data_IF_906404695306
#
_entry.id   IF_906404695306
#
_cell.length_a   1.000
_cell.length_b   1.000
_cell.length_c   1.000
_cell.angle_alpha   90.00
_cell.angle_beta   90.00
_cell.angle_gamma   90.00
#
_symmetry.space_group_name_H-M   'P 1'
#
loop_
_entity.id
_entity.type
_entity.pdbx_description
1 polymer ?
#
# COMPACT_ATOMS: atom_id res chain seq x y z
N UNK A 1 -22.87 -1.55 32.91
CA UNK A 1 -21.45 -1.17 33.05
C UNK A 1 -21.86 -0.60 31.12
N UNK A 2 -21.61 0.95 31.52
CA UNK A 2 -21.54 1.80 30.57
C UNK A 2 -20.39 1.35 29.41
N UNK A 3 -20.69 1.33 28.15
CA UNK A 3 -19.33 1.24 27.43
C UNK A 3 -19.64 3.03 27.15
N UNK A 4 -18.31 3.20 27.66
CA UNK A 4 -17.52 4.98 27.44
C UNK A 4 -17.40 4.48 25.96
N UNK A 5 -18.02 5.32 25.18
CA UNK A 5 -17.65 6.16 23.78
C UNK A 5 -16.75 6.89 23.82
N UNK A 6 -15.41 6.73 23.48
CA UNK A 6 -14.00 7.44 24.12
C UNK A 6 -14.06 8.35 22.33
N UNK A 7 -15.27 9.22 22.60
CA UNK A 7 -15.06 10.06 21.28
C UNK A 7 -14.19 10.91 21.01
N UNK A 8 -12.82 11.05 22.31
CA UNK A 8 -12.03 12.49 22.35
C UNK A 8 -10.89 11.87 21.40
N UNK A 9 -10.45 10.47 20.80
CA UNK A 9 -9.51 10.01 20.25
C UNK A 9 -9.64 9.28 18.53
N UNK A 10 -8.62 9.53 17.67
CA UNK A 10 -8.10 9.02 16.56
C UNK A 10 -6.73 7.85 16.53
N UNK A 11 -6.96 6.58 15.86
CA UNK A 11 -6.08 5.88 15.31
C UNK A 11 -5.31 6.04 14.11
N UNK A 12 -4.34 6.26 13.92
CA UNK A 12 -3.54 5.95 12.53
C UNK A 12 -2.67 4.93 12.51
N UNK A 13 -2.99 4.17 11.05
CA UNK A 13 -2.40 3.00 10.98
C UNK A 13 -1.36 2.96 9.86
N UNK A 14 -0.11 3.28 10.06
CA UNK A 14 0.47 2.89 8.29
C UNK A 14 0.19 1.22 7.63
N UNK A 15 0.23 1.33 6.37
CA UNK A 15 -0.07 0.52 5.24
C UNK A 15 1.28 -0.62 5.68
N UNK A 16 1.56 -0.13 4.93
CA UNK A 16 3.09 -1.26 4.58
C UNK A 16 3.89 -2.08 5.66
N UNK A 17 4.32 -2.91 5.41
CA UNK A 17 4.65 -3.50 7.28
C UNK A 17 4.42 -3.72 8.14
N UNK A 18 3.07 -2.67 7.85
CA UNK A 18 2.59 -2.76 9.28
C UNK A 18 0.47 -3.31 9.44
N UNK A 19 -0.05 -2.79 8.69
CA UNK A 19 -1.14 -3.47 8.40
C UNK A 19 -0.81 -4.63 7.33
N UNK A 20 -0.48 -4.47 6.17
CA UNK A 20 -0.37 -5.79 5.52
C UNK A 20 1.29 -6.63 5.78
N UNK A 21 2.00 -7.42 5.41
CA UNK A 21 2.92 -8.31 5.76
C UNK A 21 3.77 -7.77 4.12
N UNK A 22 3.77 -6.95 3.21
CA UNK A 22 4.78 -6.36 1.97
C UNK A 22 4.47 -4.87 2.21
N UNK A 23 4.68 -4.96 0.47
CA UNK A 23 4.48 -3.27 0.37
C UNK A 23 3.67 -3.55 -0.93
N UNK A 24 2.31 -2.57 -0.64
CA UNK A 24 1.30 -2.08 -1.61
C UNK A 24 1.61 -1.82 -2.95
N UNK A 25 2.80 -1.04 -2.87
CA UNK A 25 3.37 -0.27 -4.19
C UNK A 25 3.68 -1.96 -4.82
N UNK A 26 3.99 -2.54 -4.00
CA UNK A 26 4.76 -3.85 -5.39
C UNK A 26 3.52 -4.57 -5.90
N UNK A 27 2.46 -4.69 -5.02
CA UNK A 27 0.94 -4.63 -5.54
C UNK A 27 0.66 -4.15 -6.98
N UNK A 28 0.69 -2.47 -6.61
CA UNK A 28 0.41 -1.81 -7.83
C UNK A 28 1.33 -1.87 -8.94
N UNK A 29 2.65 -2.01 -9.03
CA UNK A 29 3.49 -2.41 -9.69
C UNK A 29 3.49 -3.41 -10.65
N UNK A 30 2.86 -4.48 -10.06
CA UNK A 30 2.13 -6.14 -10.74
C UNK A 30 0.86 -5.91 -11.47
N UNK A 31 0.23 -4.88 -10.53
CA UNK A 31 -0.99 -4.96 -11.37
C UNK A 31 -1.32 -3.93 -12.48
N UNK A 32 -0.45 -2.87 -12.41
CA UNK A 32 0.01 -2.02 -13.64
C UNK A 32 0.42 -2.79 -15.03
N UNK A 33 1.67 -3.55 -14.71
CA UNK A 33 1.95 -4.35 -15.53
C UNK A 33 1.22 -5.15 -16.19
N UNK A 34 0.76 -5.78 -15.10
CA UNK A 34 -0.69 -6.85 -15.74
C UNK A 34 -1.95 -6.78 -16.78
N UNK A 35 -1.72 -4.85 -16.24
CA UNK A 35 -2.76 -4.01 -17.80
C UNK A 35 -2.29 -3.48 -18.57
N UNK A 36 -1.05 -3.83 -19.16
CA UNK A 36 -0.31 -2.92 -20.14
C UNK A 36 -0.03 -1.68 -19.68
N UNK A 37 0.05 -0.67 -18.73
CA UNK A 37 0.65 0.67 -17.83
C UNK A 37 1.61 0.73 -17.83
N UNK A 38 2.68 -0.59 -17.56
CA UNK A 38 3.81 -0.55 -17.67
C UNK A 38 4.91 -1.59 -18.37
N UNK A 39 5.61 -1.45 -19.33
CA UNK A 39 6.58 -2.28 -19.63
C UNK A 39 7.50 -2.82 -18.79
N UNK A 40 7.01 -4.30 -19.41
CA UNK A 40 8.08 -5.54 -19.53
C UNK A 40 9.88 -5.58 -18.83
N UNK A 41 10.27 -4.65 -19.76
CA UNK A 41 11.60 -3.90 -19.78
C UNK A 41 11.58 -2.90 -18.71
N UNK A 42 11.21 -2.25 -17.92
CA UNK A 42 10.87 -1.31 -16.98
C UNK A 42 10.80 -2.43 -15.66
N UNK A 43 9.84 -2.88 -15.98
CA UNK A 43 9.56 -4.05 -14.53
C UNK A 43 10.81 -5.04 -14.25
N UNK A 44 11.46 -5.59 -15.47
CA UNK A 44 12.80 -6.61 -14.83
C UNK A 44 13.89 -5.46 -14.80
N UNK A 45 14.01 -4.34 -14.95
CA UNK A 45 15.45 -3.33 -14.14
C UNK A 45 15.02 -3.36 -13.03
N UNK A 46 13.62 -3.09 -12.60
CA UNK A 46 13.02 -2.67 -11.28
C UNK A 46 13.42 -4.01 -10.33
N UNK A 47 12.95 -5.28 -10.91
CA UNK A 47 13.33 -6.69 -10.19
C UNK A 47 14.78 -6.79 -10.03
N UNK A 48 15.52 -6.69 -11.13
CA UNK A 48 17.39 -6.69 -10.71
C UNK A 48 17.49 -5.59 -9.30
N UNK A 49 16.79 -4.46 -9.46
CA UNK A 49 17.36 -3.53 -8.66
C UNK A 49 17.00 -3.78 -7.06
N UNK A 50 16.04 -4.85 -6.81
CA UNK A 50 15.34 -4.92 -5.82
C UNK A 50 15.58 -5.82 -5.24
N UNK A 51 16.25 -6.79 -6.70
CA UNK A 51 17.08 -8.21 -5.69
C UNK A 51 18.68 -7.51 -6.18
N UNK A 52 19.28 -6.89 -6.34
CA UNK A 52 20.91 -5.95 -5.81
C UNK A 52 20.55 -5.69 -4.38
N UNK A 53 19.42 -4.75 -4.34
CA UNK A 53 19.13 -4.59 -2.71
C UNK A 53 19.10 -5.37 -1.34
N UNK A 54 18.20 -5.94 -1.97
CA UNK A 54 17.72 -6.92 -1.21
C UNK A 54 19.26 -7.78 -0.61
N UNK A 55 20.31 -7.96 -1.32
CA UNK A 55 21.52 -8.83 -1.24
C UNK A 55 22.13 -7.39 -0.22
N UNK A 56 21.63 -5.98 -0.36
CA UNK A 56 23.35 -5.26 0.28
C UNK A 56 22.23 -5.11 1.87
N UNK A 57 21.31 -4.66 1.84
CA UNK A 57 20.44 -5.13 3.25
C UNK A 57 20.09 -3.22 3.55
N UNK A 58 20.03 -2.31 2.51
CA UNK A 58 19.41 -0.82 2.55
C UNK A 58 17.74 -2.07 2.91
N UNK A 59 17.04 -0.51 3.79
CA UNK A 59 15.97 -0.37 4.17
C UNK A 59 14.38 0.92 4.08
N UNK A 60 15.46 1.77 3.12
CA UNK A 60 14.72 3.07 3.25
C UNK A 60 14.84 3.63 1.71
N UNK A 61 16.09 3.57 1.02
CA UNK A 61 16.12 3.90 0.22
C UNK A 61 15.21 2.69 -1.21
N UNK A 62 15.10 1.43 -0.86
CA UNK A 62 14.19 0.63 -1.74
C UNK A 62 12.57 1.17 -1.94
N UNK A 63 12.54 1.71 -0.65
CA UNK A 63 10.86 2.26 -0.28
C UNK A 63 10.71 3.63 -1.56
N UNK A 64 11.81 4.72 -1.06
CA UNK A 64 11.86 5.62 -2.27
C UNK A 64 12.15 5.11 -3.90
N UNK A 65 12.74 4.54 -4.26
CA UNK A 65 12.91 4.01 -5.27
C UNK A 65 11.81 3.14 -6.28
N UNK A 66 11.02 2.39 -5.44
CA UNK A 66 9.99 1.57 -5.91
C UNK A 66 8.49 3.01 -5.92
N UNK A 67 8.56 3.71 -5.22
CA UNK A 67 7.64 4.65 -5.31
C UNK A 67 7.90 5.58 -6.52
N UNK A 68 9.21 6.36 -6.04
CA UNK A 68 9.20 7.03 -7.98
C UNK A 68 8.88 6.04 -8.60
N UNK A 69 9.29 5.02 -8.98
CA UNK A 69 9.24 4.10 -10.09
C UNK A 69 7.58 3.91 -10.06
N UNK A 70 6.86 3.85 -9.34
CA UNK A 70 5.58 3.84 -9.68
C UNK A 70 4.47 5.48 -10.00
N UNK A 71 5.43 5.88 -9.51
CA UNK A 71 5.44 7.50 -9.68
C UNK A 71 5.56 7.63 -11.50
N UNK A 72 6.52 7.00 -11.80
CA UNK A 72 6.76 6.72 -13.29
C UNK A 72 6.19 6.30 -14.07
N UNK A 73 5.71 5.22 -13.62
CA UNK A 73 4.68 4.51 -14.37
C UNK A 73 3.17 4.67 -14.47
N UNK A 74 2.58 5.51 -13.39
CA UNK A 74 1.18 6.76 -13.85
C UNK A 74 1.58 7.96 -14.59
N UNK A 75 3.15 8.33 -14.64
CA UNK A 75 3.38 9.41 -15.10
C UNK A 75 2.63 9.33 -16.77
N UNK A 76 2.26 10.42 -17.35
CA UNK A 76 1.19 10.64 -18.69
C UNK A 76 0.02 9.65 -18.39
N UNK A 77 -0.58 9.02 -17.63
CA UNK A 77 -1.45 8.21 -17.66
C UNK A 77 -2.32 9.34 -17.40
N UNK A 78 -4.08 8.72 -17.75
CA UNK A 78 -5.30 9.34 -17.32
C UNK A 78 -5.41 8.67 -16.05
N UNK A 79 -5.78 9.53 -14.91
CA UNK A 79 -6.50 9.29 -14.02
C UNK A 79 -7.23 8.28 -13.94
N UNK A 80 -8.11 8.21 -14.38
CA UNK A 80 -9.38 7.32 -14.91
C UNK A 80 -8.63 5.81 -14.72
N UNK A 81 -7.58 5.38 -15.60
CA UNK A 81 -7.36 4.41 -15.59
C UNK A 81 -6.13 3.56 -14.57
N UNK A 82 -5.41 4.69 -14.21
CA UNK A 82 -4.91 4.25 -12.82
C UNK A 82 -6.00 4.06 -11.34
N UNK A 83 -7.04 4.60 -11.83
CA UNK A 83 -7.59 4.33 -10.69
C UNK A 83 -8.64 3.21 -10.60
N UNK A 84 -9.00 2.41 -12.03
CA UNK A 84 -9.51 1.22 -12.52
C UNK A 84 -8.56 0.02 -11.98
N UNK A 85 -7.46 0.05 -11.60
CA UNK A 85 -6.84 -0.71 -11.20
C UNK A 85 -7.01 -1.08 -9.52
N UNK A 86 -7.69 -0.17 -8.81
CA UNK A 86 -8.06 -0.17 -7.42
C UNK A 86 -9.18 -1.44 -7.56
N UNK A 87 -9.99 -2.15 -8.25
CA UNK A 87 -10.83 -2.74 -8.26
C UNK A 87 -10.12 -4.46 -8.43
N UNK A 88 -8.88 -3.85 -8.96
CA UNK A 88 -7.61 -5.78 -8.87
C UNK A 88 -6.71 -5.14 -7.32
N UNK A 89 -6.23 -4.01 -6.91
CA UNK A 89 -5.34 -4.22 -6.01
C UNK A 89 -5.82 -4.23 -4.49
N UNK A 90 -7.61 -3.42 -4.50
CA UNK A 90 -7.87 -3.28 -3.14
C UNK A 90 -8.31 -4.83 -2.53
N UNK A 91 -8.80 -5.75 -3.63
CA UNK A 91 -8.91 -7.65 -2.75
C UNK A 91 -7.40 -7.71 -2.46
N UNK A 92 -6.87 -7.69 -2.74
CA UNK A 92 -5.02 -8.34 -2.74
C UNK A 92 -4.46 -7.78 -1.52
N UNK A 93 -4.77 -6.31 -1.05
CA UNK A 93 -4.23 -5.57 -0.15
C UNK A 93 -4.95 -5.95 1.49
N UNK A 94 -6.18 -5.89 1.30
CA UNK A 94 -7.82 -6.85 2.26
C UNK A 94 -6.93 -8.01 2.61
N UNK A 95 -6.56 -8.85 1.59
CA UNK A 95 -6.45 -9.94 1.45
C UNK A 95 -4.49 -10.56 2.72
N UNK A 96 -4.15 -9.20 2.05
CA UNK A 96 -2.70 -9.37 2.83
C UNK A 96 -3.05 -8.74 4.12
N UNK A 97 -4.10 -8.41 4.66
CA UNK A 97 -4.01 -7.79 6.07
C UNK A 97 -3.69 -8.87 7.20
N UNK A 98 -2.50 -8.37 7.72
CA UNK A 98 -2.14 -9.42 9.31
C UNK A 98 -3.63 -9.43 10.48
N UNK A 99 -3.76 -10.63 10.49
CA UNK A 99 -4.57 -10.81 11.45
C UNK A 99 -4.79 -9.96 12.83
N UNK A 100 -3.48 -9.88 13.14
CA UNK A 100 -3.05 -9.07 14.78
C UNK A 100 -3.49 -7.88 14.28
N UNK A 101 -3.12 -7.54 13.40
CA UNK A 101 -3.13 -5.95 13.43
C UNK A 101 -4.67 -5.05 12.67
N UNK A 102 -5.43 -6.03 12.65
CA UNK A 102 -6.99 -6.39 11.98
C UNK A 102 -7.59 -6.41 13.53
N UNK A 103 -7.13 -7.42 14.56
CA UNK A 103 -7.62 -7.24 15.65
C UNK A 103 -7.58 -5.76 16.38
N UNK A 104 -6.41 -5.20 16.28
CA UNK A 104 -6.11 -3.98 16.91
C UNK A 104 -6.64 -2.91 16.53
N UNK A 105 -7.44 -2.83 15.32
CA UNK A 105 -8.17 -1.61 14.42
C UNK A 105 -9.48 -1.88 14.54
N UNK A 106 -10.31 -3.32 15.15
CA UNK A 106 -11.56 -3.83 15.50
C UNK A 106 -11.68 -3.47 16.72
N UNK A 107 -10.67 -2.96 17.82
CA UNK A 107 -10.50 -2.81 18.90
C UNK A 107 -10.74 -1.12 19.28
N UNK A 108 -10.38 -0.69 17.95
CA UNK A 108 -10.56 1.08 17.93
C UNK A 108 -12.23 1.49 17.51
N UNK A 109 -12.54 0.28 16.65
CA UNK A 109 -13.77 0.57 16.91
C UNK A 109 -14.90 0.51 17.53
N UNK A 110 -14.23 -0.95 18.18
CA UNK A 110 -15.08 -0.95 19.03
C UNK A 110 -15.14 0.31 20.87
N UNK A 111 -14.28 0.70 20.57
CA UNK A 111 -14.09 1.93 21.23
C UNK A 111 -14.80 3.10 20.99
N UNK A 112 -15.24 3.35 19.54
CA UNK A 112 -15.74 4.44 19.17
C UNK A 112 -15.03 5.40 18.39
N UNK A 113 -13.65 4.58 18.10
CA UNK A 113 -12.83 5.76 17.28
C UNK A 113 -12.44 5.98 15.99
N UNK A 114 -12.19 6.71 15.26
CA UNK A 114 -12.14 7.23 13.61
C UNK A 114 -10.95 6.43 13.98
N UNK A 115 -10.69 5.98 13.04
CA UNK A 115 -9.23 4.67 12.24
C UNK A 115 -9.01 5.56 10.72
N UNK A 116 -7.35 5.83 10.70
CA UNK A 116 -7.28 6.35 9.42
C UNK A 116 -5.84 5.89 8.85
N UNK A 117 -5.81 5.35 7.87
CA UNK A 117 -4.48 4.84 7.18
C UNK A 117 -3.75 5.64 6.62
N UNK A 118 -2.51 6.31 7.19
CA UNK A 118 -1.28 6.89 6.49
C UNK A 118 -0.43 6.17 5.72
N UNK A 119 -0.38 6.27 4.58
CA UNK A 119 0.90 5.92 3.62
C UNK A 119 1.47 6.69 3.18
N UNK A 120 3.01 6.18 2.64
CA UNK A 120 3.56 6.75 1.81
C UNK A 120 3.63 6.32 0.38
N UNK A 121 2.66 5.46 -0.02
CA UNK A 121 2.51 5.10 -1.00
C UNK A 121 1.16 6.09 -2.02
N UNK A 122 1.09 5.72 -3.02
CA UNK A 122 0.44 7.01 -3.92
C UNK A 122 -1.12 6.81 -3.46
N UNK A 123 -1.89 8.38 -3.20
CA UNK A 123 -2.88 8.46 -2.41
C UNK A 123 -4.08 7.53 -3.76
N UNK A 124 -3.48 7.39 -4.86
CA UNK A 124 -4.86 6.82 -5.57
C UNK A 124 -5.14 5.09 -5.39
N UNK A 125 -4.75 4.55 -4.52
CA UNK A 125 -4.44 3.53 -4.48
C UNK A 125 -5.70 3.62 -3.25
N UNK A 126 -6.40 4.65 -1.70
CA UNK A 126 -6.85 4.93 -0.93
C UNK A 126 -7.92 5.32 -0.94
N UNK A 127 -8.48 5.67 -1.84
CA UNK A 127 -9.73 6.65 -1.92
C UNK A 127 -10.58 6.19 -2.13
#
# INVERSE_FOLDING_TARGET
MREQVDNGAAAFFDLDRTLIAGASTMVFGWVAWRNDLTSTREMMSDGLRTLEFRLTGGSDEMTDLVRDRILEAVEGRNREDVTALNDEILPRLLSAVRPETRAVVERHHEAGRETYIVSASPVELVS
#
